data_IF_497062354822
#
_entry.id   IF_497062354822
#
_cell.length_a   1.000
_cell.length_b   1.000
_cell.length_c   1.000
_cell.angle_alpha   90.00
_cell.angle_beta   90.00
_cell.angle_gamma   90.00
#
_symmetry.space_group_name_H-M   'P 1'
#
loop_
_entity.id
_entity.type
_entity.pdbx_description
1 polymer ?
#
# COMPACT_ATOMS: atom_id res chain seq x y z
N UNK A 1 -4.08 -15.55 -14.38
CA UNK A 1 -4.59 -14.96 -13.24
C UNK A 1 -3.58 -14.10 -11.81
N UNK A 2 -3.76 -13.08 -11.77
CA UNK A 2 -3.14 -12.59 -10.68
C UNK A 2 -4.04 -12.99 -9.31
N UNK A 3 -2.72 -13.59 -8.42
CA UNK A 3 -3.56 -13.57 -7.14
C UNK A 3 -2.97 -12.39 -6.39
N UNK A 4 -3.64 -12.07 -5.38
CA UNK A 4 -3.65 -11.09 -4.36
C UNK A 4 -3.98 -11.44 -3.13
N UNK A 5 -2.76 -11.27 -2.10
CA UNK A 5 -2.77 -11.20 -0.76
C UNK A 5 -3.63 -10.02 0.33
N UNK A 6 -4.26 -10.41 0.68
CA UNK A 6 -4.87 -9.15 1.22
C UNK A 6 -5.76 -8.16 0.41
N UNK A 7 -6.43 -9.22 -0.57
CA UNK A 7 -7.08 -8.35 -1.79
C UNK A 7 -8.39 -7.42 -1.57
N UNK A 8 -8.72 -7.38 -0.14
CA UNK A 8 -10.11 -6.79 -0.23
C UNK A 8 -9.79 -5.76 0.99
N UNK A 9 -8.23 -5.51 1.60
CA UNK A 9 -7.70 -4.13 1.45
C UNK A 9 -7.56 -2.83 0.92
N UNK A 10 -7.71 -2.58 1.55
CA UNK A 10 -7.59 -0.50 0.73
C UNK A 10 -6.43 -1.03 -0.56
N UNK A 11 -5.44 -1.36 -0.62
CA UNK A 11 -4.52 -1.06 -1.85
C UNK A 11 -4.73 -2.76 -2.40
N UNK A 12 -5.00 -3.35 -1.70
CA UNK A 12 -5.27 -5.06 -2.75
C UNK A 12 -6.55 -4.78 -3.29
N UNK A 13 -7.62 -4.08 -3.09
CA UNK A 13 -8.96 -3.63 -4.09
C UNK A 13 -8.86 -2.99 -5.21
N UNK A 14 -8.12 -2.12 -4.89
CA UNK A 14 -7.33 -0.94 -5.47
C UNK A 14 -6.36 -1.16 -6.92
N UNK A 15 -5.85 -2.59 -6.29
CA UNK A 15 -4.54 -2.83 -6.92
C UNK A 15 -5.58 -4.26 -8.16
N UNK A 16 -6.25 -4.55 -7.62
CA UNK A 16 -7.63 -5.42 -7.83
C UNK A 16 -7.71 -5.01 -9.69
N UNK A 17 -8.55 -3.60 -8.90
CA UNK A 17 -9.18 -2.60 -10.13
C UNK A 17 -8.46 -2.66 -11.21
N UNK A 18 -6.94 -2.12 -10.65
CA UNK A 18 -6.49 -1.80 -11.87
C UNK A 18 -5.66 -2.72 -12.61
N UNK A 19 -5.60 -4.20 -12.22
CA UNK A 19 -4.95 -5.38 -13.04
C UNK A 19 -6.20 -5.82 -13.80
N UNK A 20 -7.61 -5.49 -13.22
CA UNK A 20 -8.71 -5.67 -14.14
C UNK A 20 -8.92 -4.56 -14.98
N UNK A 21 -8.94 -3.13 -15.26
CA UNK A 21 -8.73 -1.88 -16.11
C UNK A 21 -7.76 -2.62 -17.24
N UNK A 22 -6.10 -3.20 -16.99
CA UNK A 22 -4.90 -4.08 -17.84
C UNK A 22 -5.89 -4.88 -18.70
N UNK A 23 -6.90 -5.84 -18.26
CA UNK A 23 -7.54 -6.78 -19.30
C UNK A 23 -7.34 -8.02 -18.34
N UNK A 24 -6.17 -8.18 -17.21
CA UNK A 24 -5.83 -9.41 -16.26
C UNK A 24 -6.78 -10.12 -15.35
N UNK A 25 -7.34 -11.33 -14.84
CA UNK A 25 -8.56 -11.46 -14.25
C UNK A 25 -7.33 -11.80 -12.77
N UNK A 26 -8.27 -11.48 -11.49
CA UNK A 26 -7.71 -11.57 -10.03
C UNK A 26 -8.50 -12.46 -9.26
N UNK A 27 -7.32 -13.21 -8.31
CA UNK A 27 -7.90 -14.13 -7.22
C UNK A 27 -7.64 -13.41 -6.02
N UNK A 28 -8.58 -12.88 -5.23
CA UNK A 28 -8.17 -11.87 -4.08
C UNK A 28 -8.70 -13.12 -3.04
N UNK A 29 -7.50 -12.77 -1.72
CA UNK A 29 -7.46 -13.51 -0.90
C UNK A 29 -7.80 -12.83 0.50
N UNK A 30 -9.35 -13.16 1.52
CA UNK A 30 -9.44 -12.43 2.60
C UNK A 30 -9.63 -13.36 3.85
N UNK A 31 -9.33 -12.62 5.21
CA UNK A 31 -9.44 -13.92 5.81
C UNK A 31 -10.26 -13.41 6.94
N UNK A 32 -11.09 -12.56 7.09
CA UNK A 32 -12.37 -12.21 7.86
C UNK A 32 -13.54 -12.03 7.03
N UNK A 33 -13.76 -11.25 5.91
CA UNK A 33 -14.76 -10.84 5.35
C UNK A 33 -14.63 -10.89 3.72
N UNK A 34 -15.05 -12.12 3.07
CA UNK A 34 -15.55 -11.67 1.32
C UNK A 34 -16.47 -10.87 0.57
N UNK A 35 -16.89 -9.71 0.91
CA UNK A 35 -17.72 -8.56 0.97
C UNK A 35 -17.04 -8.02 0.00
N UNK A 36 -17.10 -8.43 -1.16
CA UNK A 36 -16.34 -7.23 -2.55
C UNK A 36 -16.22 -5.97 -2.25
N UNK A 37 -16.04 -4.55 -2.49
CA UNK A 37 -16.48 -3.27 -2.21
C UNK A 37 -16.99 -3.10 -3.81
N UNK A 38 -18.14 -2.32 -3.93
CA UNK A 38 -18.79 -2.08 -4.94
C UNK A 38 -18.15 -1.80 -6.26
N UNK A 39 -16.90 -1.37 -6.75
CA UNK A 39 -16.17 -0.59 -7.17
C UNK A 39 -16.06 -1.82 -8.09
N UNK A 40 -15.73 -3.52 -7.38
CA UNK A 40 -15.25 -4.82 -8.09
C UNK A 40 -16.42 -5.73 -8.68
N UNK A 41 -17.67 -5.13 -7.57
CA UNK A 41 -19.28 -6.14 -8.01
C UNK A 41 -19.66 -6.47 -9.10
N UNK A 42 -19.67 -5.17 -9.80
CA UNK A 42 -19.86 -5.45 -11.27
C UNK A 42 -19.27 -6.19 -12.52
N UNK A 43 -18.30 -6.68 -11.83
CA UNK A 43 -17.51 -7.57 -13.18
C UNK A 43 -17.92 -8.67 -13.44
N UNK A 44 -17.44 -8.95 -14.80
CA UNK A 44 -18.24 -10.91 -15.19
C UNK A 44 -17.98 -11.50 -14.52
N UNK A 45 -18.63 -12.47 -14.27
CA UNK A 45 -17.94 -13.73 -13.42
C UNK A 45 -16.87 -14.25 -13.98
N UNK A 46 -16.19 -14.81 -13.12
CA UNK A 46 -14.98 -15.55 -13.23
C UNK A 46 -14.10 -14.57 -13.34
N UNK A 47 -13.75 -13.34 -13.58
CA UNK A 47 -12.55 -11.68 -13.57
C UNK A 47 -12.18 -12.07 -12.32
N UNK A 48 -13.26 -11.75 -11.10
CA UNK A 48 -13.04 -11.29 -9.88
C UNK A 48 -13.14 -12.66 -9.16
N UNK A 49 -12.63 -13.72 -8.41
CA UNK A 49 -12.31 -14.36 -7.37
C UNK A 49 -12.13 -14.22 -6.28
N UNK A 50 -13.15 -14.04 -5.22
CA UNK A 50 -12.48 -14.14 -3.60
C UNK A 50 -12.41 -15.71 -2.99
N UNK A 51 -11.00 -16.02 -2.35
CA UNK A 51 -10.83 -17.37 -1.65
C UNK A 51 -10.67 -17.07 -0.17
N UNK A 52 -11.34 -17.66 0.57
CA UNK A 52 -11.14 -17.75 2.12
C UNK A 52 -9.61 -18.09 2.47
N UNK A 53 -8.98 -16.89 3.06
CA UNK A 53 -7.04 -18.07 2.94
C UNK A 53 -6.61 -17.14 4.42
N UNK A 54 -6.49 -17.98 5.61
CA UNK A 54 -5.94 -17.69 6.69
C UNK A 54 -3.85 -17.86 5.65
N UNK A 55 -3.65 -17.02 5.67
CA UNK A 55 -1.80 -17.68 5.31
C UNK A 55 -1.09 -18.10 5.61
N UNK A 56 -1.48 -18.28 6.93
CA UNK A 56 -0.59 -19.27 8.06
C UNK A 56 -1.31 -20.75 7.40
N UNK A 57 -2.07 -21.00 6.91
CA UNK A 57 -2.64 -22.44 6.42
C UNK A 57 -1.68 -22.58 5.07
N UNK A 58 -0.83 -23.24 4.93
CA UNK A 58 0.22 -23.52 3.87
C UNK A 58 -0.81 -24.45 2.78
N UNK A 59 -1.44 -25.26 3.39
CA UNK A 59 -2.11 -26.60 2.31
C UNK A 59 -3.73 -25.56 1.84
N UNK A 60 -4.21 -24.80 2.54
CA UNK A 60 -5.30 -23.78 2.23
C UNK A 60 -4.24 -23.17 0.95
N UNK A 61 -3.67 -22.57 1.20
CA UNK A 61 -2.72 -21.64 0.63
C UNK A 61 -2.74 -22.52 -0.95
N UNK A 62 -1.45 -23.75 -1.33
CA UNK A 62 -1.36 -24.71 -2.30
C UNK A 62 -2.31 -24.72 -3.04
N UNK A 63 -3.76 -25.27 -2.36
CA UNK A 63 -5.02 -25.67 -2.63
C UNK A 63 -5.57 -24.86 -3.79
N UNK A 64 -5.58 -23.47 -3.81
CA UNK A 64 -5.93 -22.16 -4.68
C UNK A 64 -5.10 -22.34 -5.98
N UNK A 65 -3.55 -22.93 -6.08
CA UNK A 65 -3.55 -22.99 -7.20
C UNK A 65 -3.97 -24.29 -8.20
N UNK A 66 -5.13 -25.15 -7.46
CA UNK A 66 -5.19 -26.40 -7.99
C UNK A 66 -6.59 -25.61 -8.74
N UNK A 67 -7.34 -24.43 -8.19
CA UNK A 67 -8.57 -24.17 -8.80
C UNK A 67 -7.96 -23.06 -9.81
N UNK A 68 -6.93 -22.74 -9.79
CA UNK A 68 -7.02 -21.23 -10.68
C UNK A 68 -5.50 -21.27 -11.03
N UNK A 69 -5.36 -20.66 -12.37
CA UNK A 69 -4.13 -20.85 -13.12
C UNK A 69 -3.80 -19.75 -12.45
N UNK A 70 -2.95 -19.26 -11.95
CA UNK A 70 -2.09 -17.97 -11.03
C UNK A 70 -0.83 -18.18 -11.73
N UNK A 71 -0.80 -17.03 -12.02
CA UNK A 71 0.68 -16.78 -13.61
C UNK A 71 1.29 -15.45 -12.64
N UNK A 72 0.98 -14.92 -11.40
CA UNK A 72 1.55 -13.98 -10.25
C UNK A 72 1.21 -13.68 -9.22
N UNK A 73 1.79 -13.00 -8.40
CA UNK A 73 1.74 -13.26 -6.51
C UNK A 73 1.33 -11.56 -6.59
N UNK A 74 0.74 -10.81 -5.74
CA UNK A 74 1.09 -9.84 -5.41
C UNK A 74 0.92 -9.49 -3.88
N UNK A 75 1.78 -9.83 -3.00
CA UNK A 75 1.34 -10.06 -1.40
C UNK A 75 1.24 -9.19 -0.72
N UNK A 76 0.42 -8.82 -0.15
CA UNK A 76 -0.22 -7.26 0.50
C UNK A 76 -0.85 -7.72 1.72
N UNK A 77 -0.86 -8.87 2.30
CA UNK A 77 -1.38 -9.47 3.52
C UNK A 77 0.15 -9.04 4.51
N UNK A 78 -0.89 -8.74 5.69
CA UNK A 78 0.01 -8.18 6.82
C UNK A 78 -0.37 -8.68 8.08
N UNK A 79 0.01 -8.89 9.72
CA UNK A 79 -0.19 -8.76 10.64
C UNK A 79 -1.20 -7.89 10.99
N UNK A 80 -1.93 -7.33 11.50
CA UNK A 80 -2.54 -5.93 12.12
C UNK A 80 -1.45 -5.16 12.84
N UNK A 81 -1.44 -3.88 12.32
CA UNK A 81 -0.42 -3.12 12.85
C UNK A 81 -0.10 -3.01 14.28
N UNK A 82 -1.26 -2.90 14.78
CA UNK A 82 -1.90 -2.93 16.60
C UNK A 82 -1.56 -3.92 17.76
N UNK A 83 -0.94 -5.47 16.73
CA UNK A 83 -0.68 -6.18 17.52
C UNK A 83 0.80 -5.86 18.45
N UNK A 84 0.57 -6.06 20.07
CA UNK A 84 1.62 -4.99 20.69
C UNK A 84 2.89 -6.39 20.87
N UNK A 85 2.65 -7.40 20.41
CA UNK A 85 3.61 -7.81 20.44
C UNK A 85 4.47 -8.51 19.64
N UNK A 86 5.85 -7.77 19.30
CA UNK A 86 6.52 -7.80 18.23
C UNK A 86 6.83 -9.54 17.70
N UNK A 87 7.51 -10.53 18.64
CA UNK A 87 7.46 -11.56 18.41
C UNK A 87 6.47 -12.36 17.22
N UNK A 88 5.05 -12.06 18.04
CA UNK A 88 3.62 -12.47 17.54
C UNK A 88 3.57 -12.14 16.16
N UNK A 89 3.72 -10.70 15.93
CA UNK A 89 3.88 -9.75 14.78
C UNK A 89 4.64 -10.45 13.70
N UNK A 90 6.17 -10.79 13.68
CA UNK A 90 6.99 -11.36 13.01
C UNK A 90 7.00 -12.66 13.11
N UNK A 91 5.93 -13.50 13.23
CA UNK A 91 5.67 -14.64 13.64
C UNK A 91 4.77 -15.33 12.14
N UNK A 92 3.60 -14.45 12.26
CA UNK A 92 2.35 -14.36 11.72
C UNK A 92 3.35 -13.97 10.34
N UNK A 93 3.42 -12.27 10.00
CA UNK A 93 4.15 -11.89 8.47
C UNK A 93 5.25 -12.74 7.98
N UNK A 94 5.81 -13.22 8.58
CA UNK A 94 6.98 -14.25 8.02
C UNK A 94 6.25 -15.62 7.88
N UNK A 95 5.56 -16.22 8.57
CA UNK A 95 4.56 -17.49 8.20
C UNK A 95 3.98 -17.34 6.77
N UNK A 96 3.36 -16.43 7.12
CA UNK A 96 2.51 -15.82 5.31
C UNK A 96 2.92 -15.57 4.51
N UNK A 97 4.31 -15.00 4.54
CA UNK A 97 5.24 -14.88 3.40
C UNK A 97 5.93 -15.83 2.68
N UNK A 98 6.19 -16.84 3.66
CA UNK A 98 7.22 -17.94 3.55
C UNK A 98 5.48 -19.42 2.68
N UNK A 99 4.87 -18.77 3.18
CA UNK A 99 3.84 -19.79 2.76
C UNK A 99 3.74 -19.69 1.12
N UNK A 100 2.99 -17.95 1.29
CA UNK A 100 2.95 -17.71 -0.43
C UNK A 100 4.53 -17.82 -0.89
N UNK A 101 5.48 -17.30 -0.94
CA UNK A 101 7.20 -18.05 -1.37
C UNK A 101 6.59 -19.12 -2.37
N UNK A 102 6.28 -20.50 -1.39
CA UNK A 102 6.38 -22.10 -1.06
C UNK A 102 5.40 -21.80 -2.61
N UNK A 103 3.70 -21.68 -2.52
CA UNK A 103 2.77 -21.07 -2.98
C UNK A 103 3.26 -20.95 -4.80
N UNK A 104 3.69 -19.80 -4.65
CA UNK A 104 4.48 -19.06 -6.18
C UNK A 104 5.45 -20.04 -6.32
N UNK A 105 6.38 -20.97 -6.24
CA UNK A 105 7.13 -21.36 -6.50
C UNK A 105 6.67 -22.76 -6.77
N UNK A 106 5.97 -22.99 -6.26
CA UNK A 106 4.78 -24.53 -6.81
C UNK A 106 3.83 -24.32 -8.06
N UNK A 107 3.46 -23.34 -8.34
CA UNK A 107 2.69 -22.63 -9.51
C UNK A 107 3.33 -22.56 -10.70
N UNK A 108 5.09 -21.99 -10.79
CA UNK A 108 6.15 -21.91 -11.65
C UNK A 108 5.15 -20.51 -12.17
N UNK A 109 5.11 -19.61 -11.05
CA UNK A 109 4.85 -18.05 -11.41
C UNK A 109 5.61 -17.26 -12.04
N UNK A 110 5.11 -16.68 -12.83
CA UNK A 110 6.38 -15.52 -13.78
C UNK A 110 6.85 -14.59 -12.46
N UNK A 111 5.78 -13.73 -11.60
CA UNK A 111 6.57 -12.87 -11.19
C UNK A 111 5.85 -13.09 -9.41
N UNK A 112 6.37 -12.55 -8.96
CA UNK A 112 6.06 -12.12 -7.30
C UNK A 112 6.62 -10.80 -6.60
N UNK A 113 5.63 -10.48 -6.54
CA UNK A 113 5.64 -8.86 -5.09
C UNK A 113 5.37 -8.84 -4.22
N UNK A 114 6.00 -8.03 -3.42
CA UNK A 114 5.73 -8.39 -1.94
C UNK A 114 5.58 -6.60 -1.41
N UNK A 115 4.83 -6.48 -0.43
CA UNK A 115 4.98 -4.90 0.00
C UNK A 115 5.41 -5.21 0.95
N UNK A 116 6.60 -3.98 0.65
CA UNK A 116 7.80 -3.27 1.53
C UNK A 116 6.72 -1.59 2.36
N UNK A 117 7.82 -0.99 2.59
CA UNK A 117 7.45 0.37 3.13
C UNK A 117 8.75 1.59 2.60
N UNK A 118 7.95 2.72 2.55
CA UNK A 118 9.23 3.46 2.66
C UNK A 118 9.85 3.58 4.44
N UNK A 119 9.36 3.22 5.39
CA UNK A 119 9.87 2.83 6.49
C UNK A 119 10.90 2.16 6.62
N UNK A 120 11.67 1.29 5.80
CA UNK A 120 13.04 1.01 5.29
C UNK A 120 14.09 1.84 5.18
N UNK A 121 13.92 3.14 5.02
CA UNK A 121 15.33 4.08 4.43
C UNK A 121 14.68 4.93 6.30
N UNK A 122 14.15 4.09 7.10
CA UNK A 122 14.36 5.23 8.22
C UNK A 122 15.74 5.03 8.63
N UNK A 123 16.66 6.63 8.80
CA UNK A 123 17.79 6.47 9.22
C UNK A 123 19.09 7.01 7.74
N UNK A 124 17.77 7.32 6.78
CA UNK A 124 18.90 7.08 5.58
C UNK A 124 18.59 8.54 5.54
N UNK A 125 19.59 9.59 5.18
CA UNK A 125 19.64 10.84 5.22
C UNK A 125 19.74 11.42 3.60
N UNK A 126 20.02 10.84 2.60
CA UNK A 126 20.18 11.17 1.48
C UNK A 126 18.22 11.64 0.94
N UNK A 127 18.03 12.65 0.30
CA UNK A 127 17.10 12.72 -0.45
C UNK A 127 17.07 13.15 -1.91
N UNK A 128 16.08 13.21 -2.78
CA UNK A 128 15.40 11.99 -2.82
C UNK A 128 15.46 11.04 -2.57
N UNK A 129 14.14 9.71 -1.44
CA UNK A 129 14.75 8.35 -0.84
C UNK A 129 15.18 7.11 -2.44
N UNK A 130 16.55 6.89 -2.54
CA UNK A 130 16.14 6.03 -3.74
C UNK A 130 16.52 4.58 -3.45
N UNK A 131 15.98 3.50 -4.27
CA UNK A 131 16.19 2.30 -4.31
C UNK A 131 17.71 1.57 -3.87
N UNK A 132 18.27 2.26 -4.52
CA UNK A 132 20.11 1.44 -4.51
C UNK A 132 20.63 2.46 -3.26
N UNK A 133 20.30 3.02 -2.44
CA UNK A 133 20.74 3.24 -1.24
C UNK A 133 20.84 2.19 -0.24
N UNK A 134 21.94 2.63 0.84
CA UNK A 134 22.25 1.77 1.58
C UNK A 134 21.23 1.61 2.92
N UNK A 135 20.77 0.93 3.31
CA UNK A 135 19.69 0.84 4.19
C UNK A 135 20.61 0.81 5.74
N UNK A 136 20.07 1.20 6.70
CA UNK A 136 20.51 0.85 8.08
C UNK A 136 20.00 -0.09 8.13
N UNK A 137 20.68 -1.31 9.08
CA UNK A 137 20.14 -2.28 9.62
C UNK A 137 19.23 -2.38 10.45
N UNK A 138 19.52 -1.70 11.67
CA UNK A 138 18.81 -0.66 12.58
C UNK A 138 17.24 -0.30 12.09
N UNK A 139 15.95 -0.48 12.51
CA UNK A 139 15.07 0.22 12.01
C UNK A 139 13.84 0.52 13.41
N UNK A 140 14.37 0.44 14.69
CA UNK A 140 13.41 0.94 15.75
C UNK A 140 11.76 0.52 15.55
N UNK A 141 11.23 0.11 14.98
CA UNK A 141 9.96 -0.65 14.73
C UNK A 141 10.12 -1.99 14.01
N UNK A 142 8.83 -3.09 14.18
CA UNK A 142 8.55 -4.49 13.74
C UNK A 142 8.34 -4.11 12.09
N UNK A 143 7.81 -3.61 12.02
CA UNK A 143 6.93 -3.25 10.71
C UNK A 143 8.48 -3.19 10.10
N UNK A 144 8.98 -2.12 9.56
CA UNK A 144 10.54 -1.68 9.08
C UNK A 144 11.71 -3.18 8.82
N UNK A 145 11.46 -3.76 10.25
CA UNK A 145 12.25 -4.95 10.24
C UNK A 145 11.91 -6.00 9.66
N UNK A 146 10.82 -6.24 9.93
CA UNK A 146 10.36 -7.23 8.89
C UNK A 146 10.22 -7.14 7.20
N UNK A 147 9.83 -5.99 6.68
CA UNK A 147 9.70 -5.52 5.42
C UNK A 147 11.38 -5.69 4.76
N UNK A 148 12.36 -4.98 5.81
CA UNK A 148 13.83 -5.33 5.24
C UNK A 148 13.85 -7.00 4.78
N UNK A 149 13.73 -7.36 5.90
CA UNK A 149 13.60 -9.04 5.58
C UNK A 149 12.76 -9.79 4.82
N UNK A 150 11.53 -9.25 4.69
CA UNK A 150 10.75 -9.60 3.37
C UNK A 150 11.03 -9.47 2.37
N UNK A 151 11.66 -8.73 1.61
CA UNK A 151 12.47 -7.90 0.03
C UNK A 151 13.74 -9.18 0.29
N UNK A 152 14.43 -9.71 1.22
CA UNK A 152 15.70 -10.57 1.22
C UNK A 152 14.99 -11.91 0.99
N UNK A 153 14.35 -12.02 1.67
CA UNK A 153 13.75 -13.78 1.53
C UNK A 153 12.69 -13.79 -0.26
N UNK A 154 12.53 -12.76 -0.45
CA UNK A 154 11.74 -12.88 -1.56
C UNK A 154 12.59 -12.76 -2.92
N UNK A 155 13.72 -11.90 -3.08
CA UNK A 155 14.21 -12.15 -3.58
C UNK A 155 15.73 -13.05 -3.60
N UNK A 156 15.84 -13.91 -2.61
CA UNK A 156 16.85 -15.16 -2.49
C UNK A 156 15.50 -16.62 -2.93
N UNK A 157 14.08 -16.23 -3.19
CA UNK A 157 13.32 -17.32 -3.39
C UNK A 157 12.89 -17.00 -4.97
N UNK A 158 12.88 -15.93 -5.55
CA UNK A 158 13.01 -15.54 -7.21
C UNK A 158 14.15 -16.19 -7.35
N UNK A 159 15.81 -15.91 -6.66
CA UNK A 159 16.68 -16.04 -7.36
C UNK A 159 16.84 -17.80 -7.91
N UNK A 160 16.06 -18.08 -6.75
CA UNK A 160 16.58 -19.99 -6.72
C UNK A 160 14.97 -20.61 -7.08
N UNK A 161 14.01 -20.21 -7.43
CA UNK A 161 12.87 -20.95 -8.10
C UNK A 161 12.84 -20.24 -9.62
N UNK A 162 13.49 -19.13 -9.82
CA UNK A 162 13.24 -18.43 -11.36
C UNK A 162 12.23 -17.58 -11.49
N UNK A 163 11.37 -17.44 -10.80
CA UNK A 163 10.45 -16.21 -10.72
C UNK A 163 11.31 -14.49 -10.58
N UNK A 164 10.40 -13.56 -11.35
CA UNK A 164 10.63 -12.64 -11.00
C UNK A 164 10.46 -11.82 -9.49
N UNK A 165 10.76 -11.99 -8.45
CA UNK A 165 10.88 -10.87 -7.48
C UNK A 165 10.74 -9.49 -7.24
N UNK A 166 9.71 -8.85 -6.71
CA UNK A 166 9.57 -7.42 -7.01
C UNK A 166 9.21 -6.68 -5.61
N UNK A 167 9.96 -6.00 -4.71
CA UNK A 167 10.11 -5.52 -3.81
C UNK A 167 8.92 -4.19 -4.37
N UNK A 168 7.96 -3.77 -3.60
CA UNK A 168 7.44 -2.97 -3.64
C UNK A 168 7.71 -1.70 -2.06
N UNK A 169 8.35 -0.75 -2.07
CA UNK A 169 8.39 0.45 -0.89
C UNK A 169 7.28 1.30 -1.06
N UNK A 170 6.37 1.56 -0.25
CA UNK A 170 5.10 2.11 -0.80
C UNK A 170 5.69 3.21 0.40
N UNK A 171 5.31 4.06 -0.42
CA UNK A 171 5.04 5.97 0.48
C UNK A 171 3.70 5.69 1.56
N UNK A 172 3.15 6.85 1.92
CA UNK A 172 2.49 6.71 2.82
C UNK A 172 0.86 6.67 2.20
N UNK A 173 0.48 6.13 2.35
CA UNK A 173 -0.91 5.56 1.51
C UNK A 173 -1.98 6.19 1.88
N UNK A 174 -2.79 6.60 1.53
CA UNK A 174 -4.38 7.28 1.74
C UNK A 174 -5.70 7.40 0.85
N UNK A 175 -6.39 7.23 1.25
CA UNK A 175 -7.79 7.09 -0.12
C UNK A 175 -8.95 6.25 0.67
N UNK A 176 -9.75 5.88 -0.10
CA UNK A 176 -10.79 5.09 -0.11
C UNK A 176 -10.59 3.55 0.68
N UNK A 177 -11.17 3.16 1.31
CA UNK A 177 -10.89 1.91 2.46
C UNK A 177 -10.12 1.66 3.21
N UNK A 178 -9.19 3.14 3.43
CA UNK A 178 -8.08 3.10 4.16
C UNK A 178 -8.61 3.04 6.02
N UNK A 179 -7.54 3.10 6.51
CA UNK A 179 -7.86 2.65 7.62
C UNK A 179 -8.70 4.31 8.37
N UNK A 180 -9.70 4.47 8.81
CA UNK A 180 -10.37 6.64 9.60
C UNK A 180 -9.32 6.35 10.39
N UNK A 181 -8.65 5.39 11.05
CA UNK A 181 -7.84 5.86 11.89
C UNK A 181 -6.26 5.64 12.21
N UNK A 182 -5.76 6.08 10.78
CA UNK A 182 -4.73 5.58 10.24
C UNK A 182 -3.24 6.08 11.17
N UNK A 183 -2.55 5.58 11.79
CA UNK A 183 -1.58 6.05 12.75
C UNK A 183 -0.28 6.98 11.92
N UNK A 184 -0.03 6.63 10.34
CA UNK A 184 0.93 6.80 9.99
C UNK A 184 0.35 8.79 9.52
N UNK A 185 -0.66 9.55 9.33
CA UNK A 185 -1.11 10.20 9.00
C UNK A 185 -2.24 11.04 9.46
N UNK A 186 -2.37 12.37 9.48
CA UNK A 186 -3.57 12.78 10.00
C UNK A 186 -4.98 12.66 8.66
N UNK A 187 -4.90 12.81 7.41
CA UNK A 187 -5.34 12.56 6.26
C UNK A 187 -6.95 12.05 6.59
N UNK A 188 -7.05 10.57 6.65
CA UNK A 188 -8.62 10.40 6.99
C UNK A 188 -9.44 11.08 8.29
N UNK A 189 -8.83 11.25 9.09
CA UNK A 189 -9.32 12.31 10.22
C UNK A 189 -9.64 13.41 9.37
N UNK A 190 -8.93 14.62 8.99
CA UNK A 190 -9.14 15.65 8.77
C UNK A 190 -10.24 15.87 7.38
N UNK A 191 -9.95 14.90 6.57
CA UNK A 191 -11.46 14.40 5.41
C UNK A 191 -12.82 14.24 6.56
N UNK A 192 -12.20 13.17 7.06
CA UNK A 192 -13.78 12.71 8.03
C UNK A 192 -14.44 13.70 8.35
N UNK A 193 -13.89 14.62 9.59
CA UNK A 193 -13.84 15.81 9.54
C UNK A 193 -14.60 16.80 9.32
N UNK A 194 -14.31 16.86 8.08
CA UNK A 194 -14.73 18.01 7.29
C UNK A 194 -16.11 17.44 6.87
N UNK A 195 -16.17 16.46 6.12
CA UNK A 195 -17.22 16.00 5.42
C UNK A 195 -18.04 15.53 6.29
N UNK A 196 -18.22 15.56 7.89
CA UNK A 196 -19.28 14.75 8.90
C UNK A 196 -19.36 16.05 9.70
N UNK A 197 -18.71 17.20 9.29
CA UNK A 197 -18.73 18.56 10.38
C UNK A 197 -18.40 18.43 11.49
N UNK A 198 -17.20 17.59 12.08
CA UNK A 198 -16.95 17.43 13.12
C UNK A 198 -15.12 18.36 13.43
N UNK A 199 -14.97 18.42 14.25
CA UNK A 199 -13.41 18.64 14.51
C UNK A 199 -12.80 17.61 14.66
N UNK A 200 -11.53 17.77 13.86
CA UNK A 200 -10.74 16.46 13.81
C UNK A 200 -10.05 16.20 15.20
N UNK A 201 -9.85 14.76 15.06
CA UNK A 201 -9.37 14.71 16.25
C UNK A 201 -8.14 13.91 16.55
N UNK A 202 -6.98 15.09 16.66
CA UNK A 202 -5.31 14.70 16.38
C UNK A 202 -4.77 14.72 17.65
N UNK A 203 -5.75 14.53 19.22
CA UNK A 203 -5.02 14.65 20.52
C UNK A 203 -4.05 12.43 20.24
N UNK A 204 -3.26 13.10 21.28
CA UNK A 204 -2.12 12.25 21.43
C UNK A 204 -3.34 10.72 22.06
N UNK A 205 -2.77 9.40 21.99
CA UNK A 205 -1.25 9.12 21.26
C UNK A 205 -0.71 9.60 19.74
N UNK A 206 -1.98 10.35 18.54
CA UNK A 206 -1.50 10.47 17.81
C UNK A 206 -0.35 11.32 17.34
N UNK A 207 0.56 10.98 16.29
CA UNK A 207 1.57 12.19 15.98
C UNK A 207 1.06 13.48 15.94
N UNK A 208 1.13 14.98 16.59
CA UNK A 208 1.21 16.28 16.18
C UNK A 208 1.28 16.40 14.75
N UNK A 209 0.42 17.29 14.06
CA UNK A 209 0.47 17.72 12.82
C UNK A 209 0.20 18.75 12.44
N UNK A 210 1.30 19.29 11.87
CA UNK A 210 1.66 21.07 11.63
C UNK A 210 1.22 21.59 10.05
N UNK A 211 1.06 22.96 9.54
CA UNK A 211 0.79 23.54 8.21
C UNK A 211 1.80 22.76 7.48
N UNK A 212 2.51 23.06 7.57
CA UNK A 212 4.24 22.87 7.26
C UNK A 212 4.57 21.49 7.10
N UNK A 213 4.13 20.53 7.80
CA UNK A 213 5.11 18.99 7.98
C UNK A 213 4.40 18.84 6.78
N UNK A 214 5.63 18.49 5.74
CA UNK A 214 5.22 17.55 4.66
C UNK A 214 5.88 15.85 4.56
N UNK A 215 4.88 15.49 3.82
CA UNK A 215 5.32 13.52 3.46
C UNK A 215 5.33 13.06 2.17
N UNK A 216 5.30 12.47 1.61
CA UNK A 216 5.15 11.47 0.39
C UNK A 216 3.95 11.06 0.27
N UNK A 217 2.98 11.74 -0.21
CA UNK A 217 1.71 10.76 -0.29
C UNK A 217 1.52 10.20 -1.07
N UNK A 218 0.68 8.88 -1.25
CA UNK A 218 0.27 7.92 -2.39
C UNK A 218 -0.88 7.72 -2.23
N UNK A 219 -1.73 8.21 -3.58
CA UNK A 219 -3.16 8.41 -3.45
C UNK A 219 -3.58 6.57 -3.76
N UNK A 220 -4.02 6.03 -3.00
CA UNK A 220 -4.32 4.60 -2.85
C UNK A 220 -4.96 4.12 -4.54
N UNK A 221 -5.64 4.86 -5.08
CA UNK A 221 -5.74 4.23 -6.78
C UNK A 221 -4.15 4.02 -7.49
N UNK A 222 -3.37 5.61 -7.58
CA UNK A 222 -2.21 5.49 -7.90
C UNK A 222 -1.19 4.43 -7.71
N UNK A 223 -1.28 3.58 -6.04
CA UNK A 223 -0.70 2.93 -5.67
C UNK A 223 -1.08 1.42 -6.40
N UNK A 224 -2.36 1.24 -6.48
CA UNK A 224 -3.08 0.28 -7.48
C UNK A 224 -2.52 -0.09 -8.62
N UNK A 225 -2.68 1.48 -9.49
CA UNK A 225 -1.99 0.98 -10.84
C UNK A 225 -0.82 1.04 -10.80
N UNK A 226 0.22 1.72 -9.86
CA UNK A 226 1.86 1.15 -10.07
C UNK A 226 2.09 -0.24 -10.31
N UNK A 227 1.22 -0.76 -8.94
CA UNK A 227 1.34 -2.54 -8.26
C UNK A 227 1.07 -3.27 -9.38
N UNK A 228 -0.15 -2.91 -10.50
CA UNK A 228 -0.49 -3.07 -11.61
C UNK A 228 0.23 -3.26 -13.06
N UNK A 229 0.98 -2.13 -13.14
CA UNK A 229 1.76 -1.99 -14.17
C UNK A 229 3.03 -2.86 -14.18
N UNK A 230 3.77 -2.73 -12.57
CA UNK A 230 4.80 -3.28 -12.30
C UNK A 230 4.75 -5.10 -12.45
N UNK A 231 3.28 -5.69 -12.38
CA UNK A 231 3.10 -7.08 -11.78
C UNK A 231 2.68 -7.69 -13.96
N UNK A 232 2.19 -6.26 -14.49
CA UNK A 232 1.68 -6.86 -16.26
C UNK A 232 3.14 -6.96 -16.62
N UNK A 233 4.39 -5.90 -16.44
CA UNK A 233 5.05 -5.49 -17.46
C UNK A 233 5.63 -6.61 -17.86
N UNK A 234 6.00 -6.85 -19.38
CA UNK A 234 7.19 -7.39 -19.93
C UNK A 234 8.09 -7.63 -19.27
N UNK A 235 8.95 -6.77 -19.13
CA UNK A 235 10.40 -7.31 -18.53
C UNK A 235 10.06 -5.90 -17.52
N UNK A 236 11.04 -6.32 -16.69
CA UNK A 236 11.70 -5.67 -15.57
C UNK A 236 12.70 -5.36 -14.93
N UNK A 237 13.48 -3.81 -15.55
CA UNK A 237 15.58 -4.17 -15.26
C UNK A 237 15.99 -3.80 -14.01
N UNK A 238 14.65 -3.63 -12.84
CA UNK A 238 14.96 -3.53 -11.51
C UNK A 238 14.23 -4.12 -10.66
N UNK A 239 14.67 -4.67 -9.11
CA UNK A 239 13.83 -5.68 -7.96
C UNK A 239 13.33 -4.98 -7.34
N UNK A 240 13.46 -3.56 -7.30
CA UNK A 240 12.86 -2.90 -6.01
C UNK A 240 12.27 -1.44 -6.39
N UNK A 241 11.61 -1.31 -6.54
CA UNK A 241 10.72 -0.21 -6.71
C UNK A 241 10.15 1.12 -5.49
N UNK A 242 10.16 2.16 -5.28
CA UNK A 242 9.36 2.83 -4.99
C UNK A 242 8.44 3.26 -5.43
N UNK A 243 7.32 3.11 -4.44
CA UNK A 243 5.84 3.31 -5.32
C UNK A 243 4.98 4.29 -4.30
N UNK A 244 4.90 5.42 -4.77
CA UNK A 244 4.25 7.12 -4.94
C UNK A 244 4.70 8.01 -5.46
N UNK A 245 4.07 9.07 -5.12
CA UNK A 245 3.74 10.26 -5.97
C UNK A 245 5.00 10.81 -6.66
N UNK A 246 6.22 10.42 -5.34
CA UNK A 246 7.73 10.68 -5.73
C UNK A 246 7.83 12.10 -5.78
N UNK A 247 6.69 13.13 -4.72
CA UNK A 247 6.95 14.37 -4.18
C UNK A 247 6.64 14.64 -2.70
N UNK A 248 7.01 15.38 -2.00
CA UNK A 248 6.53 16.12 -0.74
C UNK A 248 5.58 16.72 -1.10
N UNK A 249 4.19 16.36 -0.14
CA UNK A 249 3.20 16.87 0.04
C UNK A 249 2.99 17.40 1.30
N UNK A 250 2.82 19.05 1.28
CA UNK A 250 2.27 19.81 2.30
C UNK A 250 0.70 19.32 3.35
N UNK A 251 1.22 19.51 4.36
CA UNK A 251 -0.54 19.40 5.14
C UNK A 251 -1.39 20.77 4.89
N UNK A 252 -0.94 21.85 4.63
CA UNK A 252 -1.24 22.91 4.31
C UNK A 252 -2.38 22.82 3.04
N UNK A 253 -1.36 22.25 1.88
CA UNK A 253 -1.67 21.64 0.73
C UNK A 253 -3.19 21.00 0.67
N UNK A 254 -3.13 20.09 1.46
CA UNK A 254 -3.87 18.84 1.67
C UNK A 254 -5.70 19.95 2.41
N UNK A 255 -4.89 20.57 3.36
CA UNK A 255 -5.98 21.12 3.85
C UNK A 255 -6.99 22.41 3.39
N UNK A 256 -6.19 23.46 2.51
CA UNK A 256 -7.01 24.16 1.49
C UNK A 256 -7.46 23.48 0.38
N UNK A 257 -7.26 22.13 -0.13
CA UNK A 257 -8.10 21.04 -1.12
C UNK A 257 -9.49 20.73 -0.07
N UNK A 258 -8.96 20.39 1.22
CA UNK A 258 -10.45 20.00 1.98
C UNK A 258 -10.98 21.13 2.08
N UNK A 259 -10.99 22.56 2.46
CA UNK A 259 -11.96 23.36 2.71
C UNK A 259 -12.45 23.72 1.35
N UNK A 260 -11.50 23.24 -0.06
CA UNK A 260 -12.11 24.01 -1.18
C UNK A 260 -13.33 22.93 -1.72
N UNK A 261 -13.02 21.47 -1.55
CA UNK A 261 -14.09 20.16 -1.93
C UNK A 261 -15.21 20.32 -1.12
N UNK A 262 -15.28 20.69 0.43
CA UNK A 262 -16.56 20.87 1.09
C UNK A 262 -16.37 22.31 1.81
N UNK A 263 -17.62 22.64 1.48
CA UNK A 263 -18.34 23.88 1.66
C UNK A 263 -18.53 23.77 3.07
N UNK A 264 -17.85 25.06 3.55
CA UNK A 264 -18.33 24.97 5.09
C UNK A 264 -17.52 24.39 6.25
N UNK A 265 -16.48 23.60 5.43
CA UNK A 265 -15.53 23.23 6.24
C UNK A 265 -14.21 24.22 6.73
N UNK A 266 -14.07 24.42 7.93
CA UNK A 266 -13.16 24.84 8.40
C UNK A 266 -11.77 24.45 9.34
N UNK A 267 -11.30 23.17 8.30
CA UNK A 267 -9.97 22.64 8.66
C UNK A 267 -9.56 23.84 8.71
N UNK A 268 -8.46 23.69 9.51
CA UNK A 268 -7.03 24.07 9.93
C UNK A 268 -5.74 23.38 10.85
N UNK A 269 -4.66 23.43 10.59
CA UNK A 269 -3.49 22.82 11.52
C UNK A 269 -2.59 24.02 11.86
N UNK A 270 -1.94 23.74 13.06
CA UNK A 270 -1.17 24.52 13.70
C UNK A 270 -0.13 25.12 12.63
N UNK A 271 0.51 26.15 12.75
CA UNK A 271 1.23 26.77 11.93
C UNK A 271 2.77 26.40 12.64
N UNK A 272 3.28 26.52 11.35
CA UNK A 272 4.73 25.64 11.57
C UNK A 272 5.25 24.35 11.13
N UNK A 273 6.02 23.51 11.60
CA UNK A 273 6.63 22.40 11.67
C UNK A 273 6.38 22.03 13.02
N UNK A 274 6.71 20.44 13.33
CA UNK A 274 6.85 19.73 13.95
C UNK A 274 8.11 20.05 14.64
N UNK A 275 8.55 19.72 15.93
CA UNK A 275 10.42 20.63 15.84
C UNK A 275 10.63 19.03 15.96
N UNK A 276 9.83 17.84 16.18
CA UNK A 276 10.29 16.48 16.38
C UNK A 276 10.33 15.98 15.45
N UNK A 277 10.00 16.35 14.42
CA UNK A 277 9.73 15.59 12.94
C UNK A 277 11.36 15.97 12.27
N UNK A 278 11.78 14.58 11.84
CA UNK A 278 12.74 14.70 11.20
C UNK A 278 12.53 15.41 9.76
N UNK A 279 13.97 15.77 8.90
CA UNK A 279 13.30 16.58 7.11
C UNK A 279 12.35 15.56 6.71
N UNK A 280 11.35 16.60 5.71
CA UNK A 280 10.62 16.13 4.95
C UNK A 280 11.29 14.91 3.61
N UNK A 281 10.90 13.75 3.44
CA UNK A 281 11.75 13.41 2.64
C UNK A 281 10.64 12.84 1.55
N UNK A 282 11.27 12.28 0.02
CA UNK A 282 10.23 11.65 -0.89
C UNK A 282 10.88 10.71 -1.19
N UNK A 283 9.82 9.25 -2.04
CA UNK A 283 11.12 8.19 -2.78
C UNK A 283 11.04 8.87 -4.25
N UNK A 284 12.07 8.57 -4.84
CA UNK A 284 12.59 8.64 -6.35
C UNK A 284 11.42 7.17 -6.97
N UNK A 285 10.97 7.72 -7.27
CA UNK A 285 10.34 6.94 -8.46
C UNK A 285 10.15 7.00 -9.74
N UNK A 286 12.04 7.39 -10.30
CA UNK A 286 12.41 7.20 -11.78
C UNK A 286 12.41 5.70 -12.01
N UNK A 287 12.69 4.62 -11.60
CA UNK A 287 12.59 3.02 -11.85
C UNK A 287 11.48 2.64 -12.06
N UNK A 288 10.90 3.02 -11.52
CA UNK A 288 9.04 2.66 -11.83
C UNK A 288 8.45 3.62 -13.20
N UNK A 289 9.17 4.73 -13.20
CA UNK A 289 8.70 5.81 -14.42
C UNK A 289 9.15 4.83 -15.38
N UNK A 290 10.53 4.86 -15.62
CA UNK A 290 10.94 4.24 -16.55
C UNK A 290 10.36 2.76 -17.49
N UNK A 291 10.41 1.66 -16.02
CA UNK A 291 10.15 0.41 -16.49
C UNK A 291 8.64 0.20 -16.72
N UNK A 292 7.88 1.16 -16.81
CA UNK A 292 6.50 1.25 -16.60
C UNK A 292 5.96 2.38 -17.00
N UNK A 293 6.75 3.25 -17.77
CA UNK A 293 5.32 4.52 -17.91
C UNK A 293 4.72 4.90 -16.79
N UNK A 294 4.84 4.44 -15.51
CA UNK A 294 3.65 4.74 -14.72
C UNK A 294 4.19 6.65 -14.18
N UNK A 295 2.78 7.56 -14.48
CA UNK A 295 2.82 8.87 -14.00
C UNK A 295 1.26 8.88 -12.30
N UNK A 296 1.86 9.24 -11.57
CA UNK A 296 0.92 9.85 -10.75
C UNK A 296 -0.35 10.65 -11.34
N UNK A 297 -1.57 10.08 -11.42
CA UNK A 297 -2.30 10.80 -11.69
C UNK A 297 -4.42 11.57 -11.08
N UNK A 298 -3.29 11.45 -9.45
CA UNK A 298 -4.20 11.76 -8.29
C UNK A 298 -3.25 12.99 -7.71
N UNK A 299 -3.07 13.68 -8.04
CA UNK A 299 -2.54 15.15 -6.92
C UNK A 299 -3.60 15.48 -6.02
N UNK A 300 -3.54 16.56 -5.11
CA UNK A 300 -4.24 16.77 -3.80
C UNK A 300 -5.20 17.34 -4.39
N UNK A 301 -5.52 17.88 -5.29
CA UNK A 301 -6.76 18.54 -5.80
C UNK A 301 -7.57 17.83 -6.48
N UNK A 302 -7.25 16.57 -7.48
CA UNK A 302 -8.02 15.29 -8.01
C UNK A 302 -8.30 14.49 -6.71
N UNK A 303 -7.08 14.13 -5.81
CA UNK A 303 -7.65 12.84 -4.89
C UNK A 303 -8.32 13.81 -3.69
N UNK A 304 -8.69 14.96 -3.11
CA UNK A 304 -9.61 15.26 -2.13
C UNK A 304 -11.08 15.32 -2.53
N UNK A 305 -11.45 15.59 -3.64
CA UNK A 305 -12.70 15.53 -3.69
C UNK A 305 -13.02 14.23 -4.18
N UNK A 306 -12.53 13.49 -4.84
CA UNK A 306 -12.62 11.85 -4.50
C UNK A 306 -12.41 10.89 -3.44
N UNK A 307 -11.73 11.63 -2.51
CA UNK A 307 -12.24 10.85 -1.26
C UNK A 307 -12.87 11.38 -0.47
N UNK A 308 -13.32 12.88 -0.94
CA UNK A 308 -14.39 13.37 -0.57
C UNK A 308 -16.06 12.59 -0.56
N UNK A 309 -15.92 12.52 -1.55
CA UNK A 309 -17.32 11.91 -2.33
C UNK A 309 -17.44 10.40 -2.19
N UNK A 310 -16.13 9.52 -2.02
CA UNK A 310 -16.34 8.28 -1.21
C UNK A 310 -16.92 8.45 0.00
N UNK A 311 -16.38 9.21 1.02
CA UNK A 311 -16.52 9.49 2.21
C UNK A 311 -18.28 9.83 2.39
N UNK A 312 -19.26 10.16 1.36
CA UNK A 312 -20.19 10.65 1.51
C UNK A 312 -20.87 9.50 1.22
N UNK A 313 -20.89 8.75 -0.02
CA UNK A 313 -21.71 7.31 -0.14
C UNK A 313 -21.25 6.25 0.91
N UNK A 314 -20.23 6.29 1.75
CA UNK A 314 -20.43 4.93 2.55
C UNK A 314 -20.19 5.92 4.13
N UNK A 315 -21.44 5.35 4.83
CA UNK A 315 -21.69 5.59 6.27
C UNK A 315 -20.14 4.77 6.95
N UNK A 316 -20.62 6.16 8.35
CA UNK A 316 -19.16 5.81 9.10
C UNK A 316 -19.28 4.66 9.92
#
# INVERSE_FOLDING_TARGET
MILITGGLGSIGSHTARAVLDLGESVVLTAHRSTRLPEFLADEPSGRVVVEPLDTADEAAFLDIGKRHAITGVVHLAAAPHDLADPVEYLRADALGLLNALEAATAWGVRRFSVASTIGVYAGVAEVPLREDAALPVWAGHQIPVFKKTAELFAALAGDTAGFDAVSLRIGTIWGPLGLPDNPFTPLPRLLSAAVWGADPDLTPPRPPAYAEDATDLCYVKDCGRAIALLMLADTLDHRTYNVSSGRPVRYSEVVAAINAAVPGAHISLPEGRNPDRPPDNHLDTTRLQADTGFRPEYDVERAVPDYVDWLRGHER
#
